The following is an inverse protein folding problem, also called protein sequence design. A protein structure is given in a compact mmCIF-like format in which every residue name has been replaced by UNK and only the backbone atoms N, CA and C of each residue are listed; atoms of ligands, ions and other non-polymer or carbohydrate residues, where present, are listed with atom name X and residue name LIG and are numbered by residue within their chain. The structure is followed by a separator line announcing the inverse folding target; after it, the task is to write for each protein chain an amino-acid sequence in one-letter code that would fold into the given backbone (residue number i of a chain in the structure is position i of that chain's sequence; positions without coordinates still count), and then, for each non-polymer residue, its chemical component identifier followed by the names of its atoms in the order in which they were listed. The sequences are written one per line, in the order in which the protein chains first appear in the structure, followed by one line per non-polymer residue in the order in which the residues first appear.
data_IF_255631389019
#
_entry.id   IF_255631389019
#
_cell.length_a   1.000
_cell.length_b   1.000
_cell.length_c   1.000
_cell.angle_alpha   90.00
_cell.angle_beta   90.00
_cell.angle_gamma   90.00
#
_symmetry.space_group_name_H-M   'P 1'
#
loop_
_entity.id
_entity.type
_entity.pdbx_description
1 polymer ?
#
# COMPACT_ATOMS: atom_id res chain seq x y z
N UNK A 1 -2.12 11.15 -7.48
CA UNK A 1 -1.12 10.53 -7.68
C UNK A 1 -1.22 9.02 -6.99
N UNK A 2 -1.24 7.54 -7.50
CA UNK A 2 -1.26 6.58 -7.33
C UNK A 2 0.50 6.20 -6.01
N UNK A 3 0.19 5.74 -5.23
CA UNK A 3 1.31 5.40 -4.32
C UNK A 3 1.33 3.70 -4.41
N UNK A 4 2.54 2.93 -4.69
CA UNK A 4 2.42 1.61 -5.05
C UNK A 4 4.13 1.19 -3.99
N UNK A 5 3.56 0.42 -3.30
CA UNK A 5 5.27 -0.35 -2.42
C UNK A 5 4.92 -1.81 -2.44
N UNK A 6 6.23 -1.93 -2.76
CA UNK A 6 6.41 -3.58 -3.30
C UNK A 6 7.64 -3.80 -1.91
N UNK A 7 6.51 -4.91 -1.20
CA UNK A 7 7.09 -5.46 -0.24
C UNK A 7 7.15 -7.44 -0.72
N UNK A 8 7.80 -8.07 -0.76
CA UNK A 8 8.25 -8.97 -1.73
C UNK A 8 7.77 -10.98 -1.51
N UNK A 9 6.52 -10.38 -0.48
CA UNK A 9 6.45 -12.40 -0.19
C UNK A 9 5.11 -12.13 -1.07
N UNK A 10 4.43 -11.56 -2.18
CA UNK A 10 3.70 -11.65 -2.49
C UNK A 10 3.03 -12.11 -3.67
N UNK A 11 1.89 -13.29 -4.23
CA UNK A 11 2.21 -14.32 -5.54
C UNK A 11 1.93 -12.80 -6.82
N UNK A 12 1.99 -11.81 -6.87
CA UNK A 12 1.43 -11.07 -8.06
C UNK A 12 2.82 -10.53 -8.11
N UNK A 13 3.11 -11.17 -9.74
CA UNK A 13 3.96 -10.67 -10.26
C UNK A 13 4.54 -9.12 -10.18
N UNK A 14 5.95 -8.60 -10.44
CA UNK A 14 6.58 -7.23 -10.64
C UNK A 14 5.60 -6.98 -11.96
N UNK A 15 5.60 -7.74 -13.18
CA UNK A 15 5.37 -7.83 -14.73
C UNK A 15 3.61 -7.18 -13.89
N UNK A 16 3.18 -8.27 -13.78
CA UNK A 16 1.51 -7.87 -13.94
C UNK A 16 1.13 -6.56 -12.91
N UNK A 17 2.03 -6.07 -12.04
CA UNK A 17 1.83 -4.58 -11.23
C UNK A 17 2.62 -3.32 -12.32
N UNK A 18 3.53 -3.74 -12.97
CA UNK A 18 3.91 -2.87 -13.71
C UNK A 18 2.74 -2.31 -15.23
N UNK A 19 2.64 -3.26 -16.05
CA UNK A 19 1.53 -3.38 -16.81
C UNK A 19 0.20 -2.47 -16.34
N UNK A 20 -0.35 -3.11 -15.45
CA UNK A 20 -1.46 -2.57 -14.25
C UNK A 20 -1.40 -0.99 -14.56
N UNK A 21 0.04 -0.26 -13.52
CA UNK A 21 0.58 0.87 -13.45
C UNK A 21 0.43 1.79 -14.85
N UNK A 22 0.92 0.91 -16.31
CA UNK A 22 0.90 1.55 -17.52
C UNK A 22 -0.52 1.55 -17.69
N UNK A 23 -1.26 0.89 -17.81
CA UNK A 23 -2.42 0.33 -18.67
C UNK A 23 -3.32 1.37 -17.71
N UNK A 24 -3.59 1.27 -16.18
CA UNK A 24 -4.06 2.81 -15.90
C UNK A 24 -4.25 4.08 -16.13
N UNK A 25 -3.43 4.58 -16.74
CA UNK A 25 -2.83 5.74 -17.51
C UNK A 25 -2.89 7.15 -16.39
N UNK A 26 -2.73 6.33 -14.87
CA UNK A 26 -2.77 7.58 -14.24
C UNK A 26 -0.85 7.70 -13.62
N UNK A 27 -1.42 8.91 -12.90
CA UNK A 27 0.34 8.86 -12.37
C UNK A 27 0.42 7.96 -11.07
N UNK A 28 1.81 8.01 -11.29
CA UNK A 28 1.78 6.82 -10.33
C UNK A 28 3.78 7.10 -9.25
N UNK A 29 3.83 6.77 -8.13
CA UNK A 29 5.29 6.63 -7.75
C UNK A 29 5.42 4.75 -7.26
N UNK A 30 6.17 4.47 -7.75
CA UNK A 30 6.57 3.33 -7.33
C UNK A 30 7.66 2.82 -6.88
N UNK A 31 7.58 2.45 -5.20
CA UNK A 31 8.33 1.96 -4.33
C UNK A 31 9.28 0.83 -4.79
N UNK A 32 10.62 0.55 -5.17
CA UNK A 32 10.62 -1.34 -5.84
C UNK A 32 12.02 -1.07 -5.10
N UNK A 33 11.58 -2.06 -4.38
CA UNK A 33 12.98 -2.89 -3.23
C UNK A 33 13.32 -4.14 -3.94
N UNK A 34 14.89 -4.55 -4.01
CA UNK A 34 15.28 -6.02 -3.66
C UNK A 34 15.24 -6.60 -2.71
N UNK A 35 14.30 -7.91 -2.95
CA UNK A 35 14.34 -9.03 -1.91
C UNK A 35 15.83 -9.33 -1.08
N UNK A 36 15.31 -9.87 -0.65
CA UNK A 36 15.91 -10.26 1.03
C UNK A 36 16.39 -11.95 0.37
N UNK A 37 17.83 -12.29 0.29
CA UNK A 37 17.94 -13.82 0.56
C UNK A 37 17.12 -13.95 1.02
N UNK A 38 16.65 -15.95 0.95
CA UNK A 38 15.98 -16.10 1.40
C UNK A 38 16.66 -16.94 2.98
N UNK A 39 16.70 -16.85 4.36
CA UNK A 39 16.64 -17.08 5.59
C UNK A 39 18.19 -15.78 5.75
N UNK A 40 17.98 -14.43 5.14
CA UNK A 40 18.82 -13.53 5.97
C UNK A 40 17.64 -12.73 6.10
N UNK A 41 17.94 -12.23 7.44
CA UNK A 41 17.63 -11.02 8.36
C UNK A 41 18.55 -9.31 8.11
N UNK A 42 17.88 -9.00 7.21
CA UNK A 42 18.70 -7.86 6.66
C UNK A 42 17.45 -6.62 6.54
N UNK A 43 18.13 -5.62 6.38
CA UNK A 43 16.87 -4.50 5.63
C UNK A 43 16.79 -4.29 4.05
N UNK A 44 15.67 -4.66 3.04
CA UNK A 44 15.53 -4.94 1.62
C UNK A 44 16.61 -3.83 1.22
N UNK A 45 17.42 -3.38 0.50
CA UNK A 45 18.14 -2.85 -0.33
C UNK A 45 17.09 -2.41 -1.91
N UNK A 46 17.98 -1.57 -2.58
CA UNK A 46 17.66 -1.09 -4.16
C UNK A 46 18.54 -1.06 -4.86
N UNK A 47 17.50 -1.73 -6.05
CA UNK A 47 18.34 -1.50 -7.06
C UNK A 47 19.09 -0.63 -7.80
N UNK A 48 20.46 -0.96 -8.05
CA UNK A 48 21.06 0.31 -8.94
C UNK A 48 20.63 0.41 -10.25
N UNK A 49 20.29 -0.12 -10.81
CA UNK A 49 19.31 -0.48 -11.64
C UNK A 49 17.90 -1.01 -11.94
N UNK A 50 16.62 -1.01 -12.08
CA UNK A 50 15.52 -1.74 -11.95
C UNK A 50 15.19 -1.81 -13.46
N UNK A 51 15.66 -1.69 -14.36
CA UNK A 51 15.30 -2.34 -16.12
C UNK A 51 15.59 -3.73 -16.18
N UNK A 52 16.79 -4.48 -15.59
CA UNK A 52 16.85 -5.87 -15.48
C UNK A 52 15.29 -6.46 -14.62
N UNK A 53 14.64 -5.92 -13.85
CA UNK A 53 13.59 -6.41 -13.50
C UNK A 53 11.97 -6.42 -13.35
N UNK A 54 12.06 -5.17 -14.14
CA UNK A 54 10.55 -4.60 -15.07
C UNK A 54 10.41 -5.06 -16.55
N UNK A 55 9.38 -5.11 -17.16
CA UNK A 55 9.03 -5.07 -18.37
C UNK A 55 10.46 -4.62 -19.23
N UNK A 56 10.80 -4.89 -19.93
CA UNK A 56 11.79 -4.27 -21.48
C UNK A 56 10.62 -2.83 -21.65
N UNK A 57 11.36 -1.43 -21.96
CA UNK A 57 10.68 -0.11 -22.27
C UNK A 57 9.84 0.35 -21.53
N UNK A 58 9.51 0.04 -19.92
CA UNK A 58 8.36 0.26 -18.99
C UNK A 58 8.80 1.04 -18.48
N UNK A 59 10.06 1.83 -18.25
CA UNK A 59 10.41 2.99 -17.56
C UNK A 59 10.89 3.71 -18.76
N UNK A 60 10.37 3.64 -19.95
CA UNK A 60 10.78 4.91 -20.98
C UNK A 60 9.04 5.19 -21.23
N UNK A 61 8.37 4.00 -21.58
CA UNK A 61 6.90 4.19 -22.03
C UNK A 61 6.02 5.47 -20.46
N UNK A 62 6.57 4.91 -19.71
CA UNK A 62 5.89 5.94 -18.60
C UNK A 62 6.71 6.41 -17.93
N UNK A 63 7.41 7.32 -18.12
CA UNK A 63 8.53 8.45 -18.16
C UNK A 63 7.36 9.61 -17.99
N UNK A 64 6.47 10.05 -18.79
CA UNK A 64 5.72 11.03 -17.90
C UNK A 64 4.62 11.01 -16.79
N UNK A 65 4.42 9.62 -16.67
CA UNK A 65 3.31 9.27 -15.56
C UNK A 65 3.67 8.39 -14.37
N UNK A 66 4.40 8.87 -14.68
CA UNK A 66 5.59 7.46 -13.40
C UNK A 66 6.85 7.26 -13.29
N UNK A 67 7.07 7.29 -11.72
CA UNK A 67 8.27 7.26 -11.24
C UNK A 67 8.62 5.69 -10.43
N UNK A 68 9.70 4.98 -10.38
CA UNK A 68 10.08 3.69 -9.77
C UNK A 68 11.63 4.73 -8.83
N UNK A 69 10.96 4.27 -7.46
CA UNK A 69 12.06 4.35 -6.67
C UNK A 69 12.18 3.35 -5.98
N UNK A 70 13.03 3.59 -4.99
CA UNK A 70 14.05 3.00 -4.12
C UNK A 70 13.17 2.76 -2.69
N UNK A 71 13.94 3.28 -1.45
CA UNK A 71 13.33 3.03 -0.59
C UNK A 71 12.88 4.83 0.10
N UNK A 72 12.10 5.07 0.49
CA UNK A 72 10.97 5.93 0.68
C UNK A 72 10.56 6.55 1.83
N UNK A 73 10.08 7.29 2.60
CA UNK A 73 9.78 7.61 3.94
C UNK A 73 8.06 7.61 3.78
N UNK A 74 7.68 6.76 3.66
CA UNK A 74 5.92 5.76 2.93
C UNK A 74 5.28 6.91 3.65
N UNK A 75 5.84 7.19 5.41
CA UNK A 75 4.29 7.72 5.86
C UNK A 75 4.26 9.31 5.53
N UNK A 76 5.37 9.67 5.52
CA UNK A 76 5.10 11.56 4.39
C UNK A 76 5.03 11.47 3.12
N UNK A 77 5.28 9.95 2.23
CA UNK A 77 4.57 10.29 1.36
C UNK A 77 2.87 10.06 1.31
N UNK A 78 2.69 9.01 1.81
CA UNK A 78 1.21 9.12 2.35
C UNK A 78 0.54 10.50 2.80
N UNK A 79 1.08 11.06 3.64
CA UNK A 79 0.19 12.28 4.18
C UNK A 79 0.46 13.67 2.97
N UNK A 80 1.25 12.95 1.63
CA UNK A 80 0.96 14.45 0.88
C UNK A 80 -0.45 14.20 0.23
N UNK A 81 -0.82 15.48 -0.16
CA UNK A 81 -2.36 15.45 -0.64
C UNK A 81 -2.32 15.59 -2.05
N UNK A 82 -1.45 15.30 -2.74
CA UNK A 82 -1.59 14.86 -4.01
C UNK A 82 -1.48 13.54 -4.09
N UNK A 83 -1.68 12.46 -3.21
CA UNK A 83 -1.03 11.24 -3.23
C UNK A 83 -2.93 10.76 -2.92
N UNK A 84 -3.47 10.23 -3.86
CA UNK A 84 -5.16 9.95 -3.85
C UNK A 84 -5.35 8.41 -3.89
N UNK A 85 -4.03 7.24 -4.16
CA UNK A 85 -4.69 6.29 -3.86
C UNK A 85 -3.44 5.25 -3.22
N UNK A 86 -3.07 4.21 -2.37
CA UNK A 86 -2.12 3.34 -2.24
C UNK A 86 -2.79 1.89 -2.07
N UNK A 87 -1.71 1.47 -3.12
CA UNK A 87 -1.87 0.15 -3.29
C UNK A 87 -0.87 -0.52 -2.83
N UNK A 88 -1.11 -1.59 -1.38
CA UNK A 88 -0.65 -2.41 -0.64
C UNK A 88 -0.86 -3.91 -0.65
N UNK A 89 -0.03 -4.38 0.00
CA UNK A 89 -0.57 -5.66 0.35
C UNK A 89 -0.57 -6.40 1.65
N UNK A 90 -1.39 -4.95 2.56
CA UNK A 90 -2.03 -5.13 4.03
C UNK A 90 -0.96 -5.60 4.48
N UNK A 91 0.16 -5.73 4.10
CA UNK A 91 0.82 -6.25 5.76
C UNK A 91 1.42 -5.53 7.02
N UNK A 92 0.80 -5.89 7.78
CA UNK A 92 0.97 -4.98 9.19
C UNK A 92 2.32 -5.80 9.63
N UNK A 93 4.16 -5.35 10.22
CA UNK A 93 5.05 -5.67 10.51
C UNK A 93 4.83 -7.09 10.63
N UNK A 94 5.78 -8.27 10.19
CA UNK A 94 5.77 -9.51 10.25
C UNK A 94 4.72 -10.70 10.83
N UNK A 95 3.38 -10.41 10.55
CA UNK A 95 2.65 -11.37 10.85
C UNK A 95 2.12 -11.64 9.70
N UNK A 96 2.41 -12.92 8.67
CA UNK A 96 1.99 -13.39 7.82
C UNK A 96 0.66 -13.99 7.59
N UNK A 97 -0.01 -14.54 9.01
CA UNK A 97 -1.28 -14.50 9.22
C UNK A 97 -2.15 -13.66 8.84
N UNK A 98 -1.78 -12.74 9.64
CA UNK A 98 -2.87 -11.13 9.22
C UNK A 98 -3.28 -10.55 8.39
N UNK A 99 -2.70 -10.57 7.18
CA UNK A 99 -2.90 -9.53 5.90
C UNK A 99 -4.55 -9.68 5.06
N UNK A 100 -4.63 -10.86 5.70
CA UNK A 100 -6.06 -11.35 5.20
C UNK A 100 -7.15 -10.80 6.48
N UNK A 101 -7.12 -10.48 7.54
CA UNK A 101 -7.91 -10.33 8.18
C UNK A 101 -7.68 -8.80 8.32
N UNK A 102 -6.40 -7.87 7.70
CA UNK A 102 -6.52 -6.49 8.00
C UNK A 102 -6.92 -5.95 6.63
N UNK A 103 -6.80 -6.55 5.58
CA UNK A 103 -7.50 -7.05 4.20
C UNK A 103 -8.74 -6.66 3.93
N UNK A 104 -10.22 -7.67 5.29
CA UNK A 104 -10.99 -7.72 5.14
C UNK A 104 -11.87 -6.31 6.06
N UNK A 105 -11.29 -6.25 7.40
CA UNK A 105 -11.07 -5.39 8.24
C UNK A 105 -11.20 -3.67 7.32
N UNK A 106 -10.21 -3.77 6.09
CA UNK A 106 -10.65 -2.32 5.73
C UNK A 106 -11.29 -2.34 4.41
N UNK A 107 -11.63 -3.22 4.00
CA UNK A 107 -12.17 -3.57 2.79
C UNK A 107 -13.79 -4.17 3.37
N UNK A 108 -14.66 -4.55 4.36
CA UNK A 108 -15.63 -5.16 4.69
C UNK A 108 -16.60 -4.26 5.93
N UNK A 109 -15.62 -4.13 6.88
CA UNK A 109 -16.18 -3.43 7.89
C UNK A 109 -15.72 -2.51 8.17
N UNK A 110 -14.81 -1.70 7.45
CA UNK A 110 -14.39 -0.25 7.26
C UNK A 110 -15.11 0.84 5.80
N UNK A 111 -14.97 -0.32 4.99
CA UNK A 111 -14.71 -0.03 3.64
C UNK A 111 -14.63 0.92 2.98
N UNK A 112 -12.71 1.41 3.77
CA UNK A 112 -12.04 2.22 3.15
C UNK A 112 -10.51 2.21 2.22
N UNK A 113 -11.04 1.00 1.47
CA UNK A 113 -10.44 -0.44 0.64
C UNK A 113 -11.23 -0.95 -0.42
N UNK A 114 -10.15 -0.74 -1.75
CA UNK A 114 -10.68 -1.54 -2.83
C UNK A 114 -10.10 -2.55 -2.58
N UNK A 115 -10.76 -3.77 -3.00
CA UNK A 115 -10.49 -5.07 -2.65
C UNK A 115 -9.66 -5.71 -4.15
N UNK A 116 -8.50 -5.80 -4.87
CA UNK A 116 -7.64 -6.42 -5.50
C UNK A 116 -7.97 -8.17 -5.45
N UNK A 117 -7.58 -8.52 -4.30
CA UNK A 117 -7.71 -10.10 -4.09
C UNK A 117 -7.94 -10.12 -2.59
N UNK A 118 -8.44 -10.77 -1.95
CA UNK A 118 -8.66 -11.32 -0.64
C UNK A 118 -8.22 -12.37 0.01
N UNK A 119 -8.49 -13.71 -1.14
CA UNK A 119 -8.53 -15.30 -1.27
C UNK A 119 -7.33 -15.56 -1.39
N UNK A 120 -6.27 -15.57 -0.60
CA UNK A 120 -4.53 -16.33 -0.68
C UNK A 120 -4.88 -17.83 0.04
N UNK A 121 -4.82 -18.76 -0.32
CA UNK A 121 -4.55 -20.42 -0.17
C UNK A 121 -2.76 -20.34 -0.26
N UNK A 122 -2.12 -20.69 1.55
CA UNK A 122 -1.27 -21.32 0.71
C UNK A 122 -1.16 -22.54 0.22
N UNK A 123 -0.06 -22.14 -0.68
CA UNK A 123 -0.03 -23.11 -1.76
C UNK A 123 -0.57 -23.06 -3.50
N UNK A 124 -1.55 -22.84 -3.47
CA UNK A 124 -2.45 -21.93 -4.56
C UNK A 124 -1.91 -20.81 -5.58
N UNK A 125 -1.69 -21.55 -6.79
CA UNK A 125 -0.79 -20.19 -7.77
C UNK A 125 -1.68 -18.86 -8.04
N UNK A 126 -2.14 -18.15 -7.33
CA UNK A 126 -3.30 -17.29 -8.04
C UNK A 126 -2.09 -16.16 -8.31
N UNK A 127 -2.21 -16.32 -9.05
CA UNK A 127 -1.46 -14.98 -10.22
C UNK A 127 -2.74 -13.94 -9.89
N UNK A 128 -2.51 -12.43 -9.52
CA UNK A 128 -3.32 -11.64 -9.93
C UNK A 128 -3.10 -10.64 -10.87
N UNK A 129 -3.78 -10.92 -11.65
CA UNK A 129 -3.45 -10.17 -13.48
C UNK A 129 -3.47 -8.59 -13.53
N UNK A 130 -3.10 -7.89 -14.24
CA UNK A 130 -2.69 -6.70 -14.51
C UNK A 130 -4.24 -5.78 -14.55
N UNK A 131 -5.05 -6.64 -15.33
CA UNK A 131 -6.26 -6.09 -15.42
C UNK A 131 -6.86 -6.18 -13.98
N UNK A 132 -6.84 -6.55 -12.94
CA UNK A 132 -7.56 -6.61 -11.57
C UNK A 132 -6.86 -5.69 -10.88
N UNK A 133 -5.61 -5.99 -11.00
CA UNK A 133 -5.07 -4.12 -10.19
C UNK A 133 -5.01 -3.35 -10.82
N UNK A 134 -5.41 -3.21 -11.92
CA UNK A 134 -5.79 -1.38 -12.87
C UNK A 134 -7.13 -1.21 -12.63
N UNK A 135 -8.18 -2.24 -12.10
CA UNK A 135 -9.41 -2.15 -11.95
C UNK A 135 -9.22 -1.51 -10.35
N UNK A 136 -8.88 -2.05 -9.51
CA UNK A 136 -8.85 -1.45 -8.03
C UNK A 136 -7.85 0.20 -8.12
N UNK A 137 -6.80 -0.21 -8.98
CA UNK A 137 -6.26 1.28 -9.25
C UNK A 137 -7.34 2.08 -9.56
N UNK A 138 -8.24 2.39 -10.44
CA UNK A 138 -9.49 3.19 -11.12
C UNK A 138 -9.95 3.38 -10.29
N UNK A 139 -10.84 2.25 -9.49
CA UNK A 139 -11.74 2.56 -8.46
C UNK A 139 -11.62 3.33 -7.51
N UNK A 140 -10.83 3.23 -6.74
CA UNK A 140 -9.66 3.91 -6.12
C UNK A 140 -9.42 5.38 -5.74
N UNK A 141 -9.19 5.54 -7.31
CA UNK A 141 -8.89 6.62 -7.75
C UNK A 141 -10.13 7.62 -8.30
N UNK A 142 -11.36 6.91 -8.45
CA UNK A 142 -12.34 7.18 -8.65
C UNK A 142 -13.04 9.01 -7.37
N UNK A 143 -13.02 10.08 -8.58
CA UNK A 143 -13.23 11.11 -7.43
C UNK A 143 -14.59 11.66 -6.42
N UNK A 144 -16.00 10.85 -6.68
CA UNK A 144 -16.59 11.09 -6.37
C UNK A 144 -17.56 10.02 -5.49
N UNK A 145 -16.43 8.68 -4.98
CA UNK A 145 -16.70 7.51 -4.36
C UNK A 145 -16.43 7.98 -3.17
N UNK A 146 -17.72 6.88 -2.36
CA UNK A 146 -18.03 6.60 -1.04
C UNK A 146 -17.02 5.90 -0.68
N UNK A 147 -15.77 5.32 -0.53
CA UNK A 147 -14.52 5.09 -0.20
C UNK A 147 -13.78 6.57 0.36
N UNK A 148 -13.53 7.45 -0.35
CA UNK A 148 -13.00 8.79 -0.71
C UNK A 148 -13.54 9.36 0.77
N UNK A 149 -15.05 9.42 0.32
CA UNK A 149 -15.48 10.25 1.26
C UNK A 149 -15.37 9.81 2.93
N UNK A 150 -15.58 8.43 3.28
CA UNK A 150 -15.26 7.09 4.22
C UNK A 150 -13.68 7.97 4.81
N UNK A 151 -12.85 7.44 4.31
CA UNK A 151 -11.12 7.89 4.51
C UNK A 151 -11.42 9.22 4.90
N UNK A 152 -12.17 10.49 4.17
CA UNK A 152 -12.02 11.64 4.90
C UNK A 152 -12.48 11.58 6.14
N UNK A 153 -13.27 10.79 6.19
CA UNK A 153 -14.36 11.15 7.69
C UNK A 153 -13.44 10.71 8.66
N UNK A 154 -12.64 9.36 8.38
CA UNK A 154 -11.82 8.27 9.35
C UNK A 154 -10.53 9.23 9.54
N UNK A 155 -10.18 10.03 8.69
CA UNK A 155 -8.74 10.73 8.91
C UNK A 155 -9.75 11.85 9.84
N UNK A 156 -10.37 12.77 9.98
CA UNK A 156 -10.86 13.95 10.35
C UNK A 156 -10.90 13.36 12.01
N UNK A 157 -11.60 11.75 12.19
CA UNK A 157 -12.20 10.93 13.41
C UNK A 157 -10.30 10.55 13.92
N UNK A 158 -9.59 10.21 13.26
CA UNK A 158 -8.16 9.82 13.84
C UNK A 158 -6.94 10.99 14.23
N UNK A 159 -7.05 12.04 13.72
CA UNK A 159 -6.71 13.48 14.15
C UNK A 159 -7.66 13.81 15.31
N UNK A 160 -8.63 13.69 15.20
CA UNK A 160 -9.56 13.88 16.93
C UNK A 160 -8.91 13.67 17.72
N UNK A 161 -8.44 12.07 17.70
CA UNK A 161 -8.29 11.35 18.89
C UNK A 161 -7.10 11.39 19.21
N UNK A 162 -5.89 11.98 18.32
CA UNK A 162 -4.67 12.44 19.05
C UNK A 162 -4.04 13.49 19.78
N UNK A 163 -5.04 14.57 19.54
CA UNK A 163 -5.16 15.74 20.63
C UNK A 163 -5.20 15.51 21.88
N UNK A 164 -4.86 16.81 22.38
CA UNK A 164 -5.09 16.86 23.78
C UNK A 164 -6.56 16.86 23.89
N UNK A 165 -6.51 15.97 24.94
CA UNK A 165 -7.91 15.33 25.27
C UNK A 165 -8.64 14.44 24.42
N UNK A 166 -8.37 14.47 23.39
CA UNK A 166 -8.72 13.02 22.39
C UNK A 166 -8.69 11.73 23.33
N UNK A 167 -9.54 10.76 22.59
CA UNK A 167 -9.76 9.24 22.97
C UNK A 167 -7.96 8.62 22.93
N UNK A 168 -7.73 8.72 22.13
CA UNK A 168 -5.96 7.98 22.32
C UNK A 168 -5.23 8.46 23.16
N UNK A 169 -5.31 9.96 23.06
CA UNK A 169 -4.27 11.25 24.16
C UNK A 169 -4.45 10.77 25.25
N UNK A 170 -6.09 10.60 26.07
CA UNK A 170 -6.43 10.38 27.10
C UNK A 170 -6.22 9.30 27.82
N UNK A 171 -6.20 8.13 26.43
CA UNK A 171 -5.93 6.49 27.28
C UNK A 171 -3.95 6.18 27.21
N UNK A 172 -3.53 6.80 26.37
CA UNK A 172 -2.21 6.84 26.63
C UNK A 172 -1.73 7.40 28.05
N UNK A 173 -2.36 8.79 28.19
CA UNK A 173 -2.05 9.51 29.82
C UNK A 173 -2.75 8.06 30.92
N UNK A 174 -3.26 7.83 30.84
CA UNK A 174 -3.69 7.26 32.04
C UNK A 174 -3.29 5.60 31.74
N UNK A 175 -2.60 5.20 30.44
CA UNK A 175 -1.84 4.10 30.95
C UNK A 175 -0.60 4.51 31.30
N UNK A 176 0.07 5.73 31.12
CA UNK A 176 1.17 6.22 31.54
C UNK A 176 1.38 6.43 33.54
N UNK A 177 0.14 6.73 33.39
CA UNK A 177 -0.06 7.17 35.05
C UNK A 177 -0.08 5.87 35.87
N UNK A 178 -0.64 4.64 35.26
CA UNK A 178 -0.17 3.55 36.27
C UNK A 178 0.52 2.41 36.21
N UNK A 179 1.77 3.16 34.96
CA UNK A 179 3.01 2.38 35.15
C UNK A 179 4.21 2.91 36.36
N UNK A 180 3.21 4.58 36.01
CA UNK A 180 4.29 5.53 37.41
C UNK A 180 4.07 5.02 38.89
N UNK A 181 3.33 3.70 39.18
CA UNK A 181 3.60 3.36 40.45
C UNK A 181 3.83 2.28 40.87
#
# INVERSE_FOLDING_TARGET
MTYCHTWLLHPVSRYQRAYALEHSRLRFLWSLRKPLPKGEIAMPSDYADPTGVLPEGFLDRTAEIGRVIGWAPQVAILAHPTIGGFVSHCGWNSMLEKQQLNTFELVKELGLAVEIKMDYRKGSEVVVSAEEIGRGIREVMEKDSDIRERVKEMSVKSKKALVDGGSSHSSLGCFIDQIQL
#
